data_IF_495561374977
#
_entry.id   IF_495561374977
#
_cell.length_a   1.000
_cell.length_b   1.000
_cell.length_c   1.000
_cell.angle_alpha   90.00
_cell.angle_beta   90.00
_cell.angle_gamma   90.00
#
_symmetry.space_group_name_H-M   'P 1'
#
loop_
_entity.id
_entity.type
_entity.pdbx_description
1 polymer ?
#
# COMPACT_ATOMS: atom_id res chain seq x y z
N UNK A 1 1.09 54.70 -47.39
CA UNK A 1 0.92 54.06 -45.10
C UNK A 1 0.27 52.85 -45.87
N UNK A 2 -0.64 52.14 -46.32
CA UNK A 2 -1.32 51.59 -46.10
C UNK A 2 -0.86 50.15 -46.59
N UNK A 3 0.36 50.05 -47.80
CA UNK A 3 1.42 48.78 -48.21
C UNK A 3 2.30 48.70 -47.29
N UNK A 4 2.83 49.94 -45.99
CA UNK A 4 4.03 49.70 -45.04
C UNK A 4 3.44 48.71 -44.03
N UNK A 5 1.93 49.11 -43.67
CA UNK A 5 0.96 48.25 -42.41
C UNK A 5 1.18 46.54 -42.84
N UNK A 6 0.61 46.79 -44.60
CA UNK A 6 0.52 45.53 -44.50
C UNK A 6 1.23 44.43 -44.86
N UNK A 7 2.74 44.94 -45.24
CA UNK A 7 4.11 44.53 -45.38
C UNK A 7 4.49 44.21 -43.59
N UNK A 8 4.56 44.73 -42.67
CA UNK A 8 4.66 44.95 -41.28
C UNK A 8 3.73 43.60 -40.77
N UNK A 9 2.56 43.35 -41.14
CA UNK A 9 1.35 42.49 -40.36
C UNK A 9 2.13 41.02 -40.88
N UNK A 10 2.75 41.22 -42.15
CA UNK A 10 3.16 40.00 -42.76
C UNK A 10 4.17 39.49 -42.39
N UNK A 11 5.21 40.37 -42.19
CA UNK A 11 6.42 39.60 -41.49
C UNK A 11 6.29 39.36 -39.61
N UNK A 12 5.06 39.93 -38.98
CA UNK A 12 4.92 39.56 -37.45
C UNK A 12 4.34 38.58 -37.85
N UNK A 13 3.55 37.57 -38.82
CA UNK A 13 2.61 36.84 -39.06
C UNK A 13 3.86 35.41 -39.63
N UNK A 14 5.03 36.00 -40.09
CA UNK A 14 5.91 34.85 -40.29
C UNK A 14 7.05 34.49 -38.61
N UNK A 15 7.09 35.70 -38.45
CA UNK A 15 8.05 35.21 -36.57
C UNK A 15 7.49 34.36 -35.71
N UNK A 16 6.19 34.89 -35.95
CA UNK A 16 4.95 33.60 -34.79
C UNK A 16 5.27 32.66 -35.19
N UNK A 17 5.51 31.70 -36.54
CA UNK A 17 5.46 30.46 -36.96
C UNK A 17 6.18 29.69 -36.35
N UNK A 18 7.63 30.52 -36.58
CA UNK A 18 9.03 29.75 -35.50
C UNK A 18 8.90 29.95 -34.13
N UNK A 19 8.15 30.14 -33.06
CA UNK A 19 8.14 29.70 -31.88
C UNK A 19 7.99 28.12 -31.58
N UNK A 20 7.32 27.47 -31.98
CA UNK A 20 6.96 26.86 -31.76
C UNK A 20 7.57 24.90 -31.94
N UNK A 21 9.41 25.58 -32.71
CA UNK A 21 9.83 23.96 -33.36
C UNK A 21 10.52 23.35 -32.47
N UNK A 22 10.73 23.65 -31.15
CA UNK A 22 11.37 22.87 -30.29
C UNK A 22 10.31 21.75 -30.13
N UNK A 23 10.74 20.74 -31.22
CA UNK A 23 9.79 19.34 -30.46
C UNK A 23 10.92 19.06 -29.48
N UNK A 24 10.08 18.86 -28.28
CA UNK A 24 11.18 17.91 -27.01
C UNK A 24 11.18 16.72 -27.43
N UNK A 25 12.58 16.50 -27.85
CA UNK A 25 13.31 15.03 -28.12
C UNK A 25 13.81 14.56 -26.64
N UNK A 26 13.11 14.42 -25.74
CA UNK A 26 13.51 13.59 -25.12
C UNK A 26 12.67 12.11 -24.94
N UNK A 27 13.33 10.95 -25.20
CA UNK A 27 12.39 9.54 -24.70
C UNK A 27 11.61 9.76 -23.18
N UNK A 28 10.63 9.50 -23.93
CA UNK A 28 9.43 9.59 -22.76
C UNK A 28 10.22 8.34 -21.97
N UNK A 29 9.27 8.08 -20.76
CA UNK A 29 9.19 7.00 -19.84
C UNK A 29 9.15 5.90 -20.41
N UNK A 30 10.35 5.26 -20.23
CA UNK A 30 10.75 4.27 -20.95
C UNK A 30 10.76 2.69 -19.81
N UNK A 31 10.93 2.95 -19.32
CA UNK A 31 11.72 1.72 -17.60
C UNK A 31 10.55 1.63 -17.15
N UNK A 32 11.02 0.52 -16.68
CA UNK A 32 9.23 -0.50 -15.48
C UNK A 32 10.27 -0.55 -14.30
N UNK A 33 9.71 -0.56 -12.95
CA UNK A 33 10.05 -0.99 -11.38
C UNK A 33 9.39 -1.91 -11.00
N UNK A 34 9.45 -3.01 -10.27
CA UNK A 34 8.33 -4.09 -10.01
C UNK A 34 8.67 -4.58 -8.86
N UNK A 35 8.17 -4.92 -8.47
CA UNK A 35 8.95 -6.08 -6.70
C UNK A 35 7.54 -6.51 -5.68
N UNK A 36 8.26 -7.09 -5.08
CA UNK A 36 7.11 -7.57 -3.82
C UNK A 36 8.00 -6.58 -2.22
N UNK A 37 6.83 -6.06 -1.45
CA UNK A 37 7.66 -5.80 -0.17
C UNK A 37 7.37 -6.96 0.80
N UNK A 38 8.47 -7.86 0.96
CA UNK A 38 8.60 -9.02 2.31
C UNK A 38 8.57 -8.98 3.26
N UNK A 39 7.89 -9.76 3.94
CA UNK A 39 7.68 -9.50 5.49
C UNK A 39 8.97 -10.45 6.22
N UNK A 40 10.04 -9.83 7.19
CA UNK A 40 10.88 -10.65 7.92
C UNK A 40 10.63 -12.00 8.24
N UNK A 41 9.13 -12.26 8.18
CA UNK A 41 8.55 -13.45 9.10
C UNK A 41 8.29 -14.46 7.90
N UNK A 42 8.74 -14.06 6.49
CA UNK A 42 7.94 -14.91 5.16
C UNK A 42 6.97 -14.14 4.50
N UNK A 43 6.56 -14.84 3.17
CA UNK A 43 5.41 -14.24 2.72
C UNK A 43 5.47 -12.57 2.23
N UNK A 44 4.88 -12.42 1.59
CA UNK A 44 4.65 -10.48 0.78
C UNK A 44 3.64 -9.97 1.97
N UNK A 45 4.45 -8.67 2.67
CA UNK A 45 3.52 -8.17 3.51
C UNK A 45 2.49 -7.81 3.12
N UNK A 46 1.23 -7.92 3.65
CA UNK A 46 -0.13 -7.50 3.57
C UNK A 46 -0.09 -6.00 4.16
N UNK A 47 -0.77 -5.43 2.91
CA UNK A 47 -1.01 -3.92 3.39
C UNK A 47 -2.42 -3.26 3.51
N UNK A 48 -2.58 -2.51 3.37
CA UNK A 48 -3.66 -1.22 2.76
C UNK A 48 -3.50 -0.60 1.68
N UNK A 49 -4.13 -0.54 0.32
CA UNK A 49 -3.45 0.34 -0.82
C UNK A 49 -2.93 1.66 -1.05
N UNK A 50 -1.83 1.60 -1.05
CA UNK A 50 -1.70 3.05 -0.98
C UNK A 50 -0.49 3.26 0.28
N UNK A 51 -0.81 2.42 1.38
CA UNK A 51 -0.26 2.98 2.52
C UNK A 51 1.37 2.90 3.12
N UNK A 52 1.90 1.82 2.09
CA UNK A 52 3.18 1.39 2.12
C UNK A 52 3.39 2.02 0.32
N UNK A 53 4.84 2.63 0.27
CA UNK A 53 5.25 3.28 -0.74
C UNK A 53 6.74 2.79 -0.87
N UNK A 54 7.24 2.65 -2.24
CA UNK A 54 8.87 2.82 -2.59
C UNK A 54 9.01 3.98 -2.89
N UNK A 55 9.61 4.70 -1.75
CA UNK A 55 9.85 5.87 -2.23
C UNK A 55 11.38 5.91 -3.25
N UNK A 56 11.46 6.56 -4.40
CA UNK A 56 12.22 6.58 -5.47
C UNK A 56 13.08 8.28 -5.50
N UNK A 57 14.29 8.45 -5.65
CA UNK A 57 14.42 9.68 -5.98
C UNK A 57 15.96 9.19 -6.94
N UNK A 58 15.47 10.12 -8.70
CA UNK A 58 16.25 9.86 -9.38
C UNK A 58 17.88 10.52 -8.78
N UNK A 59 18.89 10.40 -9.39
CA UNK A 59 20.02 10.71 -8.94
C UNK A 59 20.52 12.01 -10.27
N UNK A 60 20.88 12.75 -9.51
CA UNK A 60 20.98 14.05 -9.61
C UNK A 60 19.46 15.22 -9.64
N UNK A 61 18.65 14.18 -9.05
CA UNK A 61 17.24 15.19 -9.03
C UNK A 61 16.86 15.52 -7.60
N UNK A 62 16.58 16.69 -7.14
CA UNK A 62 15.46 16.59 -5.75
C UNK A 62 14.44 16.51 -5.22
N UNK A 63 13.54 16.02 -6.24
CA UNK A 63 12.25 15.56 -6.18
C UNK A 63 12.26 14.10 -6.18
N UNK A 64 11.64 13.54 -5.05
CA UNK A 64 11.48 11.99 -4.87
C UNK A 64 9.59 11.79 -5.37
N UNK A 65 9.82 10.31 -5.69
CA UNK A 65 8.58 10.63 -6.30
C UNK A 65 8.47 9.10 -5.58
N UNK A 66 6.88 8.11 -5.74
CA UNK A 66 6.47 7.03 -4.60
C UNK A 66 5.82 6.29 -5.42
N UNK A 67 5.89 4.82 -5.42
CA UNK A 67 5.24 3.63 -6.08
C UNK A 67 4.39 3.13 -4.99
N UNK A 68 2.86 3.59 -4.82
CA UNK A 68 2.03 2.25 -3.91
C UNK A 68 2.03 1.16 -4.26
N UNK A 69 2.19 0.31 -2.67
CA UNK A 69 1.97 -0.61 -2.83
C UNK A 69 0.24 -1.45 -3.07
N UNK A 70 0.07 -2.28 -3.71
CA UNK A 70 -1.20 -2.69 -3.45
C UNK A 70 -0.97 -3.64 -2.36
N UNK A 71 -2.79 -4.10 -1.80
CA UNK A 71 -2.92 -5.06 -1.03
C UNK A 71 -2.20 -6.30 -0.55
N UNK A 72 -1.35 -6.70 -0.76
CA UNK A 72 -0.64 -7.87 -1.47
C UNK A 72 0.61 -7.63 -1.40
N UNK A 73 1.05 -6.45 -1.10
CA UNK A 73 2.58 -5.95 -0.84
C UNK A 73 3.53 -6.16 -2.24
N UNK A 74 2.88 -6.54 -3.49
CA UNK A 74 2.95 -6.10 -4.70
C UNK A 74 3.13 -4.27 -5.03
N UNK A 75 4.50 -4.00 -5.65
CA UNK A 75 4.36 -2.62 -6.53
C UNK A 75 4.79 -2.81 -7.74
N UNK A 76 4.44 -2.10 -8.48
CA UNK A 76 4.65 -1.68 -10.08
C UNK A 76 4.24 -0.16 -10.30
N UNK A 77 5.97 -0.23 -11.73
CA UNK A 77 5.20 1.20 -12.04
C UNK A 77 6.03 1.15 -13.52
N UNK A 78 5.23 1.46 -14.50
CA UNK A 78 5.77 1.20 -15.80
C UNK A 78 6.50 2.01 -16.89
N UNK A 79 6.15 3.35 -16.06
CA UNK A 79 6.22 4.58 -16.65
C UNK A 79 7.44 5.65 -15.90
N UNK A 80 8.51 4.66 -15.56
CA UNK A 80 9.95 5.68 -15.18
C UNK A 80 10.58 6.04 -16.39
N UNK A 81 11.91 7.08 -15.81
CA UNK A 81 12.80 7.11 -16.95
C UNK A 81 13.97 5.95 -16.79
N UNK A 82 14.84 5.62 -18.07
CA UNK A 82 16.08 4.95 -17.22
C UNK A 82 16.80 5.94 -16.80
N UNK A 83 17.39 5.51 -15.62
CA UNK A 83 18.04 5.62 -14.78
C UNK A 83 18.41 5.02 -13.61
N UNK A 84 19.46 5.65 -12.50
CA UNK A 84 20.17 5.31 -11.21
C UNK A 84 19.25 6.04 -10.31
N UNK A 85 18.45 5.29 -9.68
CA UNK A 85 17.70 5.29 -8.30
C UNK A 85 18.21 5.15 -6.84
N UNK A 86 18.07 6.20 -5.97
CA UNK A 86 17.99 5.85 -4.61
C UNK A 86 16.87 5.26 -3.85
N UNK A 87 16.24 4.26 -3.83
CA UNK A 87 15.03 3.40 -4.01
C UNK A 87 14.89 3.08 -1.98
N UNK A 88 13.97 3.19 -1.40
CA UNK A 88 13.58 3.08 -0.08
C UNK A 88 12.06 2.54 0.07
N UNK A 89 11.54 1.70 0.69
CA UNK A 89 10.33 1.06 1.41
C UNK A 89 10.07 2.33 2.35
N UNK A 90 8.92 2.89 2.06
CA UNK A 90 7.88 4.23 3.65
C UNK A 90 7.22 3.84 3.70
N UNK A 91 6.74 4.09 4.92
CA UNK A 91 4.85 4.44 5.11
C UNK A 91 4.81 2.82 5.63
N UNK A 92 3.78 2.69 5.96
CA UNK A 92 3.44 1.06 6.43
C UNK A 92 3.25 0.81 7.86
N UNK A 93 2.75 -0.75 8.28
CA UNK A 93 2.76 -0.86 9.86
C UNK A 93 4.20 -1.99 9.92
N UNK A 94 4.95 -0.90 9.81
CA UNK A 94 6.82 -1.74 9.47
C UNK A 94 7.90 -1.13 10.13
N UNK A 95 9.01 -1.33 11.15
CA UNK A 95 10.19 -0.77 11.14
C UNK A 95 10.70 0.14 10.28
N UNK A 96 11.36 1.17 10.38
CA UNK A 96 11.53 2.22 9.56
C UNK A 96 13.13 1.88 9.01
N UNK A 97 12.69 1.30 7.67
CA UNK A 97 13.83 1.16 6.59
C UNK A 97 15.08 2.47 6.67
N UNK A 98 16.15 2.34 7.22
CA UNK A 98 17.08 4.01 7.16
C UNK A 98 17.98 3.96 6.16
N UNK A 99 18.42 3.02 5.62
CA UNK A 99 19.34 2.55 4.66
C UNK A 99 18.56 2.56 3.10
N UNK A 100 19.21 3.28 1.86
CA UNK A 100 18.47 3.61 0.72
C UNK A 100 19.89 2.90 -0.42
N UNK A 101 19.20 2.14 -1.27
CA UNK A 101 19.84 1.25 -1.63
C UNK A 101 19.78 1.36 -3.46
N UNK A 102 21.07 1.85 -4.32
CA UNK A 102 21.06 2.15 -5.73
C UNK A 102 20.51 1.08 -6.57
N UNK A 103 19.18 1.02 -7.07
CA UNK A 103 18.88 0.53 -8.01
C UNK A 103 18.87 1.44 -9.41
N UNK A 104 19.89 0.50 -10.84
CA UNK A 104 19.89 1.01 -11.93
C UNK A 104 18.00 0.48 -12.87
N UNK A 105 17.32 1.31 -12.91
CA UNK A 105 15.81 1.10 -13.44
C UNK A 105 16.01 1.00 -15.08
N UNK A 106 15.78 0.22 -15.80
CA UNK A 106 15.95 -0.04 -17.50
C UNK A 106 13.97 -0.81 -17.08
N UNK A 107 13.97 -0.78 -18.46
CA UNK A 107 12.75 -2.63 -19.09
C UNK A 107 12.91 -3.19 -17.88
N UNK A 108 11.76 -3.63 -17.04
CA UNK A 108 11.93 -5.07 -16.91
C UNK A 108 12.34 -4.79 -15.17
N UNK A 109 12.87 -4.03 -14.60
CA UNK A 109 13.71 -4.02 -13.71
C UNK A 109 12.71 -4.57 -12.18
N UNK A 110 13.36 -5.86 -11.61
CA UNK A 110 13.13 -6.04 -10.70
C UNK A 110 13.44 -5.65 -9.48
N UNK A 111 12.84 -5.67 -8.06
CA UNK A 111 13.55 -5.67 -6.87
C UNK A 111 12.87 -5.97 -5.52
N UNK A 112 13.07 -6.89 -4.78
CA UNK A 112 11.87 -7.38 -3.58
C UNK A 112 12.81 -6.89 -2.45
N UNK A 113 11.70 -5.99 -1.59
CA UNK A 113 12.59 -5.34 -0.03
C UNK A 113 11.94 -6.02 0.74
N UNK A 114 13.04 -6.23 1.72
CA UNK A 114 12.53 -7.09 3.14
C UNK A 114 12.33 -6.23 4.06
N UNK A 115 11.52 -6.51 4.76
CA UNK A 115 10.81 -5.33 5.97
C UNK A 115 10.79 -5.97 7.08
N UNK A 116 10.88 -5.77 8.48
CA UNK A 116 10.48 -5.85 9.81
C UNK A 116 8.62 -5.21 10.40
N UNK A 117 8.18 -6.08 9.98
CA UNK A 117 6.69 -5.56 10.21
C UNK A 117 6.58 -5.22 12.02
N UNK A 118 5.62 -4.50 12.28
CA UNK A 118 4.87 -4.24 13.93
C UNK A 118 4.59 -5.42 14.37
N UNK A 119 3.69 -5.91 13.73
CA UNK A 119 2.93 -7.35 14.15
C UNK A 119 2.82 -8.26 13.31
N UNK A 120 2.81 -9.24 13.30
CA UNK A 120 2.61 -10.61 12.36
C UNK A 120 1.54 -11.17 13.04
N UNK A 121 0.28 -11.52 12.39
CA UNK A 121 -0.67 -12.16 12.38
C UNK A 121 -0.52 -13.47 11.76
N UNK A 122 -0.37 -14.36 13.16
CA UNK A 122 -0.41 -15.95 12.39
C UNK A 122 -2.22 -16.84 13.27
N UNK A 123 -2.19 -17.83 12.68
CA UNK A 123 -3.02 -18.87 13.26
C UNK A 123 -4.28 -18.29 12.65
N UNK A 124 -4.32 -17.73 11.41
CA UNK A 124 -5.73 -17.28 11.15
C UNK A 124 -7.09 -18.24 10.12
N UNK A 125 -7.96 -18.35 11.27
CA UNK A 125 -8.88 -19.01 10.65
C UNK A 125 -10.28 -18.44 10.57
N UNK A 126 -11.10 -18.89 10.05
CA UNK A 126 -12.13 -18.43 9.61
C UNK A 126 -13.44 -19.31 9.87
N UNK A 127 -14.73 -19.42 10.48
CA UNK A 127 -15.54 -20.35 10.57
C UNK A 127 -16.85 -19.43 10.38
N UNK A 128 -17.40 -20.00 9.63
CA UNK A 128 -18.71 -20.03 10.01
C UNK A 128 -20.07 -20.76 10.42
N UNK A 129 -21.17 -19.43 11.10
CA UNK A 129 -22.35 -20.59 11.57
C UNK A 129 -23.29 -19.90 11.34
N UNK A 130 -24.21 -20.15 9.94
CA UNK A 130 -25.60 -19.63 9.17
C UNK A 130 -25.01 -18.34 8.72
N UNK A 131 -25.24 -16.97 9.16
CA UNK A 131 -24.64 -15.82 8.66
C UNK A 131 -23.76 -14.97 9.41
N UNK A 132 -23.18 -15.41 10.77
CA UNK A 132 -22.47 -15.15 11.33
C UNK A 132 -20.84 -16.01 11.06
N UNK A 133 -20.13 -14.84 11.21
CA UNK A 133 -18.74 -15.21 10.73
C UNK A 133 -17.47 -15.21 12.13
N UNK A 134 -16.85 -15.82 12.44
CA UNK A 134 -16.04 -15.67 13.24
C UNK A 134 -14.47 -16.24 13.06
N UNK A 135 -13.70 -14.90 13.28
CA UNK A 135 -12.39 -14.90 12.57
C UNK A 135 -11.47 -15.02 13.85
N UNK A 136 -10.68 -16.25 13.94
CA UNK A 136 -9.86 -16.42 14.91
C UNK A 136 -8.41 -16.34 15.01
N UNK A 137 -7.31 -15.53 15.72
CA UNK A 137 -5.83 -15.52 14.98
C UNK A 137 -5.12 -14.89 16.32
N UNK A 138 -4.04 -15.08 16.23
CA UNK A 138 -2.98 -14.48 17.03
C UNK A 138 -2.17 -13.47 16.60
N UNK A 139 -1.17 -12.50 17.45
CA UNK A 139 -0.67 -11.38 17.32
C UNK A 139 1.13 -11.66 18.05
N UNK A 140 1.98 -11.52 17.17
CA UNK A 140 3.32 -11.56 17.64
C UNK A 140 4.20 -10.19 17.16
N UNK A 141 5.11 -9.66 17.84
CA UNK A 141 5.85 -8.84 17.41
C UNK A 141 7.47 -9.33 17.21
N UNK A 142 8.25 -9.10 15.79
CA UNK A 142 9.59 -9.39 16.14
C UNK A 142 10.72 -8.86 16.68
N UNK A 143 9.88 -7.50 17.10
CA UNK A 143 10.80 -6.42 18.14
C UNK A 143 9.52 -5.92 18.53
N UNK A 144 9.45 -6.45 19.98
CA UNK A 144 8.57 -5.85 20.98
C UNK A 144 8.91 -4.25 22.02
N UNK A 145 10.43 -4.28 21.83
CA UNK A 145 11.14 -2.74 22.50
C UNK A 145 10.81 -1.90 21.44
N UNK A 146 10.45 -0.80 22.15
CA UNK A 146 10.29 0.41 21.31
C UNK A 146 8.42 -0.04 19.99
N UNK A 147 7.78 -0.58 19.98
CA UNK A 147 6.78 -1.15 19.42
C UNK A 147 5.60 0.17 19.69
N UNK A 148 5.18 0.69 18.34
CA UNK A 148 3.85 1.59 19.29
C UNK A 148 3.08 0.71 19.86
N UNK A 149 1.81 1.53 20.69
CA UNK A 149 1.11 0.84 21.01
C UNK A 149 -0.49 0.27 20.07
N UNK A 150 -0.45 -0.54 20.44
CA UNK A 150 -1.33 -1.48 19.94
C UNK A 150 -2.79 -0.74 20.39
N UNK A 151 -3.66 -0.17 18.82
CA UNK A 151 -4.68 0.87 19.59
C UNK A 151 -5.73 0.00 19.27
N UNK A 152 -6.39 -0.72 18.29
CA UNK A 152 -7.53 -1.71 18.12
C UNK A 152 -7.26 -2.84 17.19
N UNK A 153 -7.85 -3.52 17.11
CA UNK A 153 -8.10 -4.47 15.86
C UNK A 153 -9.77 -4.94 15.46
N UNK A 154 -9.19 -5.12 14.08
CA UNK A 154 -10.86 -5.16 13.07
C UNK A 154 -10.58 -5.99 11.98
N UNK A 155 -12.14 -6.57 11.69
CA UNK A 155 -12.50 -7.33 11.08
C UNK A 155 -12.55 -6.67 9.58
N UNK A 156 -11.83 -6.54 8.43
CA UNK A 156 -12.33 -6.36 7.26
C UNK A 156 -13.24 -7.34 5.94
N UNK A 157 -14.49 -7.11 5.50
CA UNK A 157 -15.15 -8.06 5.05
C UNK A 157 -16.14 -7.21 3.78
N UNK A 158 -15.56 -7.53 2.53
CA UNK A 158 -16.34 -7.24 1.13
C UNK A 158 -16.77 -7.89 0.20
N UNK A 159 -17.40 -7.74 -0.51
CA UNK A 159 -17.66 -8.90 -2.20
C UNK A 159 -16.37 -8.71 -3.03
N UNK A 160 -15.43 -7.83 -2.67
CA UNK A 160 -14.60 -7.97 -3.82
C UNK A 160 -13.20 -8.26 -3.03
N UNK A 161 -12.02 -8.54 -3.54
CA UNK A 161 -10.38 -8.89 -2.91
C UNK A 161 -10.34 -7.67 -2.80
N UNK A 162 -10.91 -5.96 -2.59
CA UNK A 162 -9.77 -5.21 -2.58
C UNK A 162 -10.62 -4.89 -0.94
N UNK A 163 -10.27 -5.11 -0.13
CA UNK A 163 -10.68 -5.22 1.44
C UNK A 163 -9.55 -4.83 2.50
N UNK A 164 -9.92 -3.70 3.19
CA UNK A 164 -8.82 -3.10 4.26
C UNK A 164 -8.90 -1.86 3.96
N UNK A 165 -8.29 -1.37 4.69
CA UNK A 165 -8.55 -0.22 5.64
C UNK A 165 -8.11 1.23 4.69
N UNK A 166 -8.78 2.39 4.58
CA UNK A 166 -8.30 2.99 3.56
C UNK A 166 -9.28 2.72 2.22
N UNK A 167 -10.27 1.91 1.66
CA UNK A 167 -10.63 1.45 0.68
C UNK A 167 -12.03 2.40 0.50
N UNK A 168 -12.76 2.59 -0.80
CA UNK A 168 -13.64 3.42 -0.79
C UNK A 168 -14.51 2.84 -0.74
N UNK A 169 -14.22 1.25 -0.62
CA UNK A 169 -15.33 -0.02 -0.70
C UNK A 169 -15.82 -0.10 1.04
N UNK A 170 -16.92 0.18 0.93
CA UNK A 170 -17.29 -0.14 2.69
C UNK A 170 -17.59 -1.90 2.79
N UNK A 171 -17.53 -1.90 3.64
CA UNK A 171 -17.42 -3.02 4.55
C UNK A 171 -17.80 -3.31 5.74
N UNK A 172 -17.92 -4.29 6.61
CA UNK A 172 -18.44 -4.77 7.70
C UNK A 172 -17.70 -4.45 9.07
N UNK A 173 -16.50 -3.94 8.45
CA UNK A 173 -15.31 -3.57 9.66
C UNK A 173 -15.52 -2.36 10.69
N UNK A 174 -16.36 -1.41 10.43
CA UNK A 174 -16.37 -0.44 11.05
C UNK A 174 -17.70 -0.91 12.92
N UNK A 175 -18.25 -1.87 12.24
CA UNK A 175 -19.26 -2.24 13.25
C UNK A 175 -18.71 -3.32 14.82
N UNK A 176 -17.58 -4.36 14.32
CA UNK A 176 -16.70 -4.80 14.86
C UNK A 176 -15.45 -4.41 15.55
N UNK A 177 -14.87 -3.31 15.77
CA UNK A 177 -13.53 -3.12 15.95
C UNK A 177 -13.71 -3.55 17.68
N UNK A 178 -12.29 -4.07 17.91
CA UNK A 178 -11.90 -4.48 19.51
C UNK A 178 -11.05 -3.79 19.74
N UNK A 179 -11.46 -2.58 20.47
CA UNK A 179 -10.21 -1.41 21.35
C UNK A 179 -9.35 -2.21 22.06
N UNK A 180 -7.77 -2.21 22.00
CA UNK A 180 -6.91 -2.76 22.40
C UNK A 180 -6.44 -1.82 23.83
N UNK A 181 -5.36 -0.61 22.98
CA UNK A 181 -5.03 0.39 23.80
C UNK A 181 -4.12 -0.26 24.88
N UNK A 182 -3.55 -0.72 24.18
CA UNK A 182 -1.94 -1.68 25.15
C UNK A 182 -0.59 -1.37 24.04
N UNK A 183 -0.14 -1.92 25.57
CA UNK A 183 1.46 -1.63 24.70
C UNK A 183 1.90 -3.45 24.94
N UNK A 184 2.53 -3.62 23.13
CA UNK A 184 2.58 -5.37 23.30
C UNK A 184 2.58 -5.99 24.66
N UNK A 185 4.17 -5.43 24.74
CA UNK A 185 4.43 -5.91 26.38
C UNK A 185 3.94 -5.57 27.34
N UNK A 186 3.26 -5.05 27.50
CA UNK A 186 1.83 -5.04 28.57
C UNK A 186 0.60 -6.30 28.57
N UNK A 187 0.71 -7.05 27.46
CA UNK A 187 -0.80 -8.13 26.99
C UNK A 187 0.09 -9.34 27.53
N UNK A 188 -1.23 -10.36 28.03
CA UNK A 188 -0.78 -11.38 28.63
C UNK A 188 -1.23 -12.51 27.09
N UNK A 189 -1.20 -13.55 27.13
CA UNK A 189 -0.82 -14.39 25.77
C UNK A 189 -2.82 -14.34 25.66
N UNK A 190 -3.71 -14.09 26.91
CA UNK A 190 -5.05 -14.44 26.70
C UNK A 190 -5.20 -12.96 25.26
N UNK A 191 -4.53 -11.80 26.12
CA UNK A 191 -4.78 -10.87 24.75
C UNK A 191 -4.29 -10.71 23.76
N UNK A 192 -3.24 -11.42 23.48
CA UNK A 192 -3.12 -11.62 21.91
C UNK A 192 -3.35 -12.78 20.97
N UNK A 193 -4.19 -13.15 21.82
CA UNK A 193 -5.13 -14.52 21.03
C UNK A 193 -6.70 -13.92 20.68
N UNK A 194 -6.62 -13.68 19.94
CA UNK A 194 -8.33 -12.33 19.63
C UNK A 194 -9.11 -13.84 18.53
N UNK A 195 -10.55 -12.75 18.79
CA UNK A 195 -11.60 -14.06 18.62
C UNK A 195 -12.24 -12.18 18.33
N UNK A 196 -12.52 -12.58 16.67
CA UNK A 196 -13.77 -11.20 15.95
C UNK A 196 -15.27 -12.23 15.44
N UNK A 197 -16.19 -11.62 15.58
CA UNK A 197 -17.46 -12.20 15.31
C UNK A 197 -17.87 -10.75 14.00
N UNK A 198 -18.48 -11.36 13.15
CA UNK A 198 -19.02 -10.27 11.77
C UNK A 198 -20.33 -10.86 11.50
N UNK A 199 -21.69 -10.65 12.07
CA UNK A 199 -22.45 -11.00 12.29
C UNK A 199 -23.29 -10.66 10.82
N UNK A 200 -24.87 -10.92 10.53
CA UNK A 200 -25.76 -10.73 9.49
C UNK A 200 -25.21 -10.74 8.33
N UNK A 201 -24.01 -11.41 7.73
CA UNK A 201 -23.33 -11.84 6.26
C UNK A 201 -24.67 -12.09 5.80
N UNK A 202 -24.69 -11.33 4.23
CA UNK A 202 -25.93 -11.86 3.68
C UNK A 202 -25.86 -13.41 2.42
N UNK A 203 -26.55 -14.10 2.66
CA UNK A 203 -27.43 -15.20 2.42
C UNK A 203 -26.93 -15.58 0.94
N UNK A 204 -26.07 -16.50 0.66
CA UNK A 204 -25.77 -16.95 -0.54
C UNK A 204 -25.06 -16.04 -1.33
N UNK A 205 -23.56 -15.37 -0.81
CA UNK A 205 -22.58 -14.27 -1.62
C UNK A 205 -21.52 -15.31 -0.90
N UNK A 206 -20.42 -14.38 -1.71
CA UNK A 206 -19.12 -14.71 -1.58
C UNK A 206 -18.50 -13.34 -1.07
N UNK A 207 -17.71 -13.81 0.52
CA UNK A 207 -16.94 -12.43 0.55
C UNK A 207 -15.31 -12.76 0.66
N UNK A 208 -14.75 -11.54 1.17
CA UNK A 208 -13.11 -12.03 0.81
C UNK A 208 -12.90 -10.84 2.51
N UNK A 209 -12.25 -11.78 3.10
CA UNK A 209 -12.33 -11.51 4.43
C UNK A 209 -10.79 -11.33 4.99
N UNK A 210 -10.23 -10.43 5.65
CA UNK A 210 -8.88 -10.28 6.49
C UNK A 210 -9.36 -9.80 7.84
N UNK A 211 -8.28 -9.48 8.57
CA UNK A 211 -8.32 -8.79 9.58
C UNK A 211 -7.01 -7.99 10.17
N UNK A 212 -7.38 -6.31 10.52
CA UNK A 212 -6.30 -5.92 10.54
C UNK A 212 -5.88 -5.50 11.87
N UNK A 213 -4.28 -5.76 12.57
CA UNK A 213 -3.97 -4.40 13.56
C UNK A 213 -3.56 -3.20 13.83
N UNK A 214 -3.88 -2.59 14.11
CA UNK A 214 -3.77 -0.60 13.88
C UNK A 214 -2.66 -0.39 14.97
N UNK A 215 -1.90 0.45 14.77
CA UNK A 215 -1.16 0.66 15.77
C UNK A 215 -1.14 2.57 16.11
N UNK A 216 -0.71 3.07 17.03
CA UNK A 216 -0.69 4.29 17.34
C UNK A 216 0.72 4.75 16.80
N UNK A 217 1.03 4.27 15.80
CA UNK A 217 2.57 5.38 14.89
C UNK A 217 2.11 6.63 14.51
N UNK A 218 2.97 7.24 13.74
CA UNK A 218 2.16 8.92 13.01
C UNK A 218 1.50 8.35 11.99
N UNK A 219 1.12 7.26 11.34
CA UNK A 219 0.30 7.18 9.56
C UNK A 219 -1.03 6.32 10.84
N UNK A 220 -1.19 6.06 11.76
CA UNK A 220 -2.09 4.96 12.58
C UNK A 220 -2.20 3.85 11.54
N UNK A 221 -0.65 3.19 10.85
CA UNK A 221 -0.93 2.25 10.36
C UNK A 221 -1.08 0.29 11.24
N UNK A 222 -1.44 -0.43 10.04
CA UNK A 222 -2.00 -1.26 10.54
C UNK A 222 -1.25 -2.51 9.48
N UNK A 223 -1.28 -3.46 10.67
CA UNK A 223 -0.87 -4.93 9.90
C UNK A 223 -1.61 -6.13 9.72
N UNK A 224 -1.63 -6.51 8.19
CA UNK A 224 -2.66 -7.19 7.79
C UNK A 224 -2.48 -8.64 7.84
N UNK A 225 -3.71 -9.73 7.91
CA UNK A 225 -3.77 -11.12 7.42
C UNK A 225 -3.80 -11.24 5.71
N UNK A 226 -3.67 -12.45 5.47
CA UNK A 226 -3.81 -12.65 3.93
C UNK A 226 -5.22 -12.65 4.05
N UNK A 227 -5.82 -12.70 2.37
CA UNK A 227 -7.18 -12.20 2.83
C UNK A 227 -7.56 -13.90 2.26
N UNK A 228 -8.81 -14.27 2.57
CA UNK A 228 -9.33 -15.50 2.63
C UNK A 228 -10.33 -15.38 2.23
N UNK A 229 -11.45 -15.95 1.16
CA UNK A 229 -12.63 -15.96 0.60
C UNK A 229 -13.38 -17.30 1.14
N UNK A 230 -14.87 -16.79 1.97
CA UNK A 230 -15.74 -17.42 2.03
C UNK A 230 -16.72 -17.27 1.23
N UNK A 231 -17.39 -18.25 1.99
CA UNK A 231 -19.10 -18.21 0.40
C UNK A 231 -20.14 -18.97 1.91
N UNK A 232 -21.11 -17.65 1.87
CA UNK A 232 -22.24 -18.00 2.66
C UNK A 232 -23.56 -18.70 2.66
N UNK A 233 -23.75 -19.71 2.98
CA UNK A 233 -24.82 -20.34 2.95
C UNK A 233 -26.21 -20.17 2.23
N UNK A 234 -26.62 -20.32 1.55
CA UNK A 234 -28.44 -20.13 1.09
C UNK A 234 -29.11 -19.84 2.46
#
# INVERSE_FOLDING_TARGET
MKKLISNFLVVAAILTISACTKIDNYDGPNASFQGNIISSAGGNLQTSSGSTQIKLQQIGWTTPQTIPSKFDGTFEDTKLFKSAYKVVPTGGAFWPVTDTIVVNIAQGTKHDFTVTPYIIIKNFTTSLSGTTLTLKYTITAPIAAGLPTIKDTQPYVNTTKLVGAGASIRDFSDVNAVTINKNFTDMSDADKSITLTVPNLLPGRTFFVRVGVRLSDSFNSSNFSEIVQIDVPK
#
